data_IF_358314718883
#
_entry.id   IF_358314718883
#
_cell.length_a   1.000
_cell.length_b   1.000
_cell.length_c   1.000
_cell.angle_alpha   90.00
_cell.angle_beta   90.00
_cell.angle_gamma   90.00
#
_symmetry.space_group_name_H-M   'P 1'
#
loop_
_entity.id
_entity.type
_entity.pdbx_description
1 polymer ?
#
# COMPACT_ATOMS: atom_id res chain seq x y z
N UNK A 1 1.92 2.50 19.05
CA UNK A 1 1.95 2.89 18.12
C UNK A 1 3.46 3.69 17.81
N UNK A 2 3.74 2.94 17.10
CA UNK A 2 5.42 3.25 16.33
C UNK A 2 5.63 4.88 16.09
N UNK A 3 6.81 5.20 16.22
CA UNK A 3 7.25 6.31 15.57
C UNK A 3 7.53 6.19 14.17
N UNK A 4 7.12 7.46 13.17
CA UNK A 4 7.48 7.44 11.33
C UNK A 4 8.98 7.81 11.50
N UNK A 5 9.49 6.80 10.90
CA UNK A 5 10.69 7.58 10.69
C UNK A 5 11.54 7.67 9.90
N UNK A 6 10.56 8.33 8.86
CA UNK A 6 10.21 9.57 7.96
C UNK A 6 9.10 9.53 7.12
N UNK A 7 8.62 10.89 6.55
CA UNK A 7 7.55 10.80 5.28
C UNK A 7 8.10 10.67 3.73
N UNK A 8 7.33 10.12 3.34
CA UNK A 8 6.96 10.43 1.61
C UNK A 8 5.98 10.92 1.33
N UNK A 9 6.04 11.88 0.00
CA UNK A 9 5.70 12.14 -0.84
C UNK A 9 5.05 11.15 -1.74
N UNK A 10 4.02 11.31 -2.28
CA UNK A 10 3.50 10.50 -3.80
C UNK A 10 3.47 11.25 -4.49
N UNK A 11 4.29 11.05 -5.68
CA UNK A 11 4.54 12.14 -6.94
C UNK A 11 3.74 11.70 -7.91
N UNK A 12 3.69 10.51 -8.35
CA UNK A 12 2.70 10.07 -8.95
C UNK A 12 1.75 9.13 -9.29
N UNK A 13 0.57 8.56 -10.12
CA UNK A 13 -0.42 7.37 -9.85
C UNK A 13 0.39 6.15 -9.11
N UNK A 14 0.13 5.92 -8.16
CA UNK A 14 0.60 4.76 -7.26
C UNK A 14 0.04 3.26 -8.56
N UNK A 15 1.01 2.36 -9.43
CA UNK A 15 0.27 0.78 -9.61
C UNK A 15 -0.10 0.38 -8.86
N UNK A 16 -1.34 -0.53 -9.64
CA UNK A 16 -1.95 -0.94 -8.69
C UNK A 16 -3.40 -2.16 -9.15
N UNK A 17 -3.82 -2.77 -8.68
CA UNK A 17 -5.34 -3.26 -9.32
C UNK A 17 -6.73 -2.69 -8.86
N UNK A 18 -6.68 -1.54 -7.89
CA UNK A 18 -7.85 -0.43 -7.72
C UNK A 18 -7.94 0.44 -8.88
N UNK A 19 -9.58 0.80 -9.09
CA UNK A 19 -9.93 1.52 -10.05
C UNK A 19 -8.86 2.96 -9.74
N UNK A 20 -8.97 3.36 -11.49
CA UNK A 20 -7.67 4.31 -11.46
C UNK A 20 -7.94 5.52 -10.71
N UNK A 21 -9.59 5.97 -11.01
CA UNK A 21 -9.99 7.09 -9.94
C UNK A 21 -10.05 6.78 -8.28
N UNK A 22 -9.36 6.01 -8.08
CA UNK A 22 -9.18 5.88 -6.88
C UNK A 22 -7.57 5.66 -6.38
N UNK A 23 -6.83 5.42 -7.78
CA UNK A 23 -5.21 5.71 -7.28
C UNK A 23 -4.81 6.98 -7.31
N UNK A 24 -5.55 7.84 -8.20
CA UNK A 24 -5.20 9.30 -8.37
C UNK A 24 -5.19 9.72 -6.87
N UNK A 25 -6.46 9.58 -6.22
CA UNK A 25 -6.43 10.28 -4.87
C UNK A 25 -5.11 10.07 -3.72
N UNK A 26 -4.48 9.56 -4.11
CA UNK A 26 -3.05 9.45 -3.36
C UNK A 26 -1.89 10.32 -4.02
N UNK A 27 -2.64 10.85 -4.81
CA UNK A 27 -1.47 11.88 -5.40
C UNK A 27 -1.24 13.14 -4.88
N UNK A 28 0.06 13.46 -4.09
CA UNK A 28 -0.01 14.76 -3.71
C UNK A 28 0.11 14.45 -2.12
N UNK A 29 0.00 13.42 -1.55
CA UNK A 29 -0.55 13.06 -0.15
C UNK A 29 0.63 12.73 0.19
N UNK A 30 1.17 12.96 1.96
CA UNK A 30 2.38 12.66 2.84
C UNK A 30 1.83 11.56 3.57
N UNK A 31 2.63 10.64 3.40
CA UNK A 31 2.46 9.46 4.37
C UNK A 31 3.77 9.09 5.00
N UNK A 32 2.87 8.70 6.46
CA UNK A 32 4.57 8.52 7.44
C UNK A 32 5.04 6.79 7.19
N UNK A 33 6.31 6.92 7.20
CA UNK A 33 7.02 5.71 7.16
C UNK A 33 7.25 4.98 7.90
N UNK A 34 6.79 3.69 8.52
CA UNK A 34 7.25 2.86 9.80
C UNK A 34 8.70 2.84 9.66
N UNK A 35 8.98 2.41 11.32
CA UNK A 35 10.48 2.54 11.16
C UNK A 35 10.94 1.23 10.91
N UNK A 36 10.15 -0.19 10.70
CA UNK A 36 10.96 -1.52 9.97
C UNK A 36 10.48 -1.58 8.53
N UNK A 37 9.75 -0.11 7.99
CA UNK A 37 9.78 -0.30 6.41
C UNK A 37 10.44 0.68 5.41
N UNK A 38 12.05 0.98 5.80
CA UNK A 38 12.46 1.69 4.78
C UNK A 38 12.62 0.66 3.28
N UNK A 39 13.02 1.56 2.39
CA UNK A 39 12.73 0.93 1.26
C UNK A 39 12.89 0.11 1.15
N UNK A 40 12.44 -1.13 0.84
CA UNK A 40 12.90 -3.06 0.43
C UNK A 40 12.05 -3.57 -0.57
N UNK A 41 13.02 -4.51 -1.24
CA UNK A 41 12.26 -5.85 -1.81
C UNK A 41 10.87 -6.08 -1.03
N UNK A 42 9.52 -6.04 -1.13
CA UNK A 42 8.58 -6.97 -1.00
C UNK A 42 8.06 -8.23 -1.84
N UNK A 43 7.58 -8.87 -1.42
CA UNK A 43 6.65 -9.66 -2.10
C UNK A 43 4.81 -9.01 -2.33
N UNK A 44 5.02 -8.40 -3.20
CA UNK A 44 3.67 -7.69 -3.93
C UNK A 44 2.44 -8.85 -4.12
N UNK A 45 1.65 -8.92 -3.66
CA UNK A 45 0.37 -9.83 -3.80
C UNK A 45 -0.97 -8.90 -4.59
N UNK A 46 -1.21 -8.74 -5.55
CA UNK A 46 -2.07 -7.86 -5.70
C UNK A 46 -3.21 -7.84 -5.01
N UNK A 47 -3.95 -6.82 -4.57
CA UNK A 47 -4.90 -6.65 -3.41
C UNK A 47 -6.06 -7.11 -3.98
N UNK A 48 -6.18 -7.80 -4.80
CA UNK A 48 -7.88 -8.54 -5.59
C UNK A 48 -7.43 -9.86 -6.04
N UNK A 49 -5.59 -10.28 -5.98
CA UNK A 49 -5.73 -11.40 -6.72
C UNK A 49 -5.15 -12.52 -4.88
N UNK A 50 -5.14 -12.10 -3.87
CA UNK A 50 -4.48 -13.13 -2.91
C UNK A 50 -5.56 -13.94 -2.61
N UNK A 51 -4.75 -15.24 -2.66
CA UNK A 51 -6.02 -16.48 -2.27
C UNK A 51 -5.73 -16.49 -0.68
N UNK A 52 -6.63 -16.44 0.33
CA UNK A 52 -6.51 -16.70 1.24
C UNK A 52 -6.15 -17.98 2.17
N UNK A 53 -5.26 -18.95 1.27
CA UNK A 53 -4.41 -19.90 1.61
C UNK A 53 -3.05 -19.56 1.71
N UNK A 54 -2.27 -19.66 2.82
CA UNK A 54 -0.58 -19.71 3.19
C UNK A 54 -0.12 -20.26 2.21
N UNK A 55 -0.22 -21.39 1.85
CA UNK A 55 0.43 -22.82 1.00
C UNK A 55 0.10 -21.96 -0.22
N UNK A 56 -0.95 -21.67 -1.19
CA UNK A 56 -0.99 -21.01 -2.78
C UNK A 56 -0.02 -19.72 -2.73
N UNK A 57 -0.14 -18.63 -1.45
CA UNK A 57 0.56 -17.92 -1.29
C UNK A 57 2.36 -18.19 -1.57
N UNK A 58 2.81 -19.21 -0.95
CA UNK A 58 3.88 -19.73 -1.19
C UNK A 58 4.29 -20.49 -2.59
N UNK A 59 3.00 -20.89 -2.95
CA UNK A 59 2.78 -21.54 -4.47
C UNK A 59 3.34 -20.23 -5.87
N UNK A 60 2.65 -19.43 -5.03
CA UNK A 60 3.01 -18.21 -6.21
C UNK A 60 4.01 -17.99 -6.20
N UNK A 61 5.02 -17.51 -4.62
CA UNK A 61 6.71 -17.29 -4.64
C UNK A 61 7.11 -18.09 -5.65
N UNK A 62 6.68 -19.75 -5.35
CA UNK A 62 7.55 -20.59 -6.22
C UNK A 62 7.48 -20.67 -7.52
N UNK A 63 6.40 -19.93 -8.57
CA UNK A 63 6.08 -19.99 -9.67
C UNK A 63 6.81 -18.75 -10.63
N UNK A 64 7.01 -17.60 -9.18
CA UNK A 64 7.31 -16.21 -9.96
C UNK A 64 6.92 -15.24 -10.21
N UNK A 65 5.88 -15.87 -9.81
CA UNK A 65 4.35 -14.70 -9.59
C UNK A 65 4.06 -13.71 -8.84
N UNK A 66 4.87 -13.65 -7.59
CA UNK A 66 5.27 -12.65 -6.98
C UNK A 66 5.72 -11.84 -7.17
N UNK A 67 5.27 -10.18 -7.38
CA UNK A 67 6.00 -9.27 -7.83
C UNK A 67 7.33 -8.92 -6.70
N UNK A 68 8.75 -8.41 -6.60
CA UNK A 68 9.10 -8.11 -6.09
C UNK A 68 9.11 -6.54 -6.08
N UNK A 69 8.59 -6.07 -5.46
CA UNK A 69 7.98 -4.32 -5.34
C UNK A 69 9.53 -3.75 -4.45
N UNK A 70 9.86 -3.07 -4.97
CA UNK A 70 10.83 -1.51 -4.29
C UNK A 70 9.87 -0.65 -4.06
N UNK A 71 9.99 -0.35 -2.74
CA UNK A 71 8.68 0.49 -2.19
C UNK A 71 8.78 0.97 -1.05
N UNK A 72 7.59 1.91 -0.19
CA UNK A 72 7.80 2.03 0.92
C UNK A 72 6.57 1.07 1.38
N UNK A 73 6.88 0.59 2.83
CA UNK A 73 5.39 0.69 3.34
C UNK A 73 4.57 1.18 4.20
N UNK A 74 3.75 1.44 4.15
CA UNK A 74 2.93 2.64 5.35
C UNK A 74 1.66 1.94 6.08
N UNK A 75 1.59 2.10 7.12
CA UNK A 75 0.65 1.17 7.66
C UNK A 75 -0.67 1.70 7.05
N UNK A 76 -1.07 0.78 7.31
CA UNK A 76 -2.37 0.78 5.86
C UNK A 76 -4.06 1.69 6.62
N UNK A 77 -4.13 2.15 8.11
CA UNK A 77 -4.90 2.67 8.66
C UNK A 77 -4.50 4.01 8.59
N UNK A 78 -3.23 4.34 9.16
CA UNK A 78 -2.65 5.40 8.45
C UNK A 78 -3.11 6.28 7.58
N UNK A 79 -2.37 5.17 6.24
CA UNK A 79 -2.53 5.56 4.90
C UNK A 79 -4.48 5.76 4.69
N UNK A 80 -5.26 5.09 4.88
CA UNK A 80 -6.53 5.10 4.83
C UNK A 80 -7.29 6.64 5.55
N UNK A 81 -6.44 6.65 6.36
CA UNK A 81 -6.87 8.25 7.75
C UNK A 81 -6.59 9.20 6.80
N UNK A 82 -5.44 9.06 6.25
CA UNK A 82 -4.92 10.52 5.52
C UNK A 82 -5.51 10.72 4.08
N UNK A 83 -5.69 9.18 3.38
CA UNK A 83 -6.71 9.31 2.34
C UNK A 83 -8.03 10.03 2.47
N UNK A 84 -8.83 9.78 3.77
CA UNK A 84 -10.04 9.91 3.78
C UNK A 84 -10.02 11.69 4.19
N UNK A 85 -8.83 12.26 4.52
CA UNK A 85 -8.35 13.68 4.66
C UNK A 85 -8.72 14.62 3.32
N UNK A 86 -8.59 13.58 2.38
CA UNK A 86 -8.38 14.18 1.33
C UNK A 86 -9.60 13.80 -0.12
N UNK A 87 -9.64 12.73 0.04
CA UNK A 87 -11.30 11.91 -0.61
C UNK A 87 -11.87 10.91 0.62
N UNK A 88 -12.53 11.61 0.66
CA UNK A 88 -13.27 10.53 1.65
C UNK A 88 -14.33 9.39 0.52
N UNK A 89 -14.34 9.53 -0.60
CA UNK A 89 -14.91 8.46 -1.51
C UNK A 89 -13.83 7.27 -1.61
N UNK A 90 -12.45 8.20 -2.12
CA UNK A 90 -11.93 7.13 -2.52
C UNK A 90 -11.38 6.07 -0.90
N UNK A 91 -11.47 6.83 -0.09
CA UNK A 91 -11.18 5.89 1.59
C UNK A 91 -12.34 4.79 1.78
N UNK A 92 -13.64 5.57 1.01
CA UNK A 92 -15.04 4.55 1.15
C UNK A 92 -14.64 3.40 0.57
N UNK A 93 -13.77 3.61 -0.80
CA UNK A 93 -13.92 2.28 -1.72
C UNK A 93 -12.89 1.26 -1.38
N UNK A 94 -11.59 1.70 -0.36
CA UNK A 94 -11.13 0.95 0.27
C UNK A 94 -11.69 -0.21 1.37
N UNK A 95 -11.99 0.53 2.20
CA UNK A 95 -12.84 -0.11 3.05
C UNK A 95 -14.15 -0.97 2.96
N UNK A 96 -14.90 -1.08 1.69
CA UNK A 96 -15.88 -1.54 1.02
C UNK A 96 -15.53 -2.74 0.28
N UNK A 97 -14.08 -2.72 -0.29
CA UNK A 97 -13.62 -3.26 -1.24
C UNK A 97 -12.36 -3.87 -0.77
N UNK A 98 -11.68 -3.67 0.25
CA UNK A 98 -10.59 -4.49 0.61
C UNK A 98 -10.38 -4.04 1.92
N UNK A 99 -11.17 -4.47 2.33
CA UNK A 99 -11.65 -4.21 4.18
C UNK A 99 -10.20 -4.97 4.93
N UNK A 100 -9.94 -6.26 4.67
CA UNK A 100 -9.19 -7.52 4.70
C UNK A 100 -7.96 -7.14 4.62
N UNK A 101 -6.89 -6.19 4.18
CA UNK A 101 -5.88 -5.30 4.18
C UNK A 101 -5.44 -4.10 4.37
N UNK A 102 -7.17 -3.27 4.47
CA UNK A 102 -6.81 -1.67 5.40
C UNK A 102 -6.87 -2.09 6.96
N UNK A 103 -6.87 -2.78 7.90
CA UNK A 103 -7.42 -3.08 9.10
C UNK A 103 -5.49 -2.92 10.25
N UNK A 104 -6.16 -3.07 10.97
CA UNK A 104 -4.70 -2.61 12.18
C UNK A 104 -3.71 -4.06 11.45
N UNK A 105 -2.36 -3.24 11.81
CA UNK A 105 -1.53 -4.15 11.79
C UNK A 105 -1.33 -4.41 10.04
N UNK A 106 -1.87 -3.76 9.11
CA UNK A 106 -1.77 -4.35 7.80
C UNK A 106 -0.84 -3.25 6.92
N UNK A 107 -0.04 -2.92 6.08
CA UNK A 107 0.87 -2.25 5.35
C UNK A 107 0.15 -1.97 4.11
N UNK A 108 0.19 -0.75 3.58
CA UNK A 108 0.04 -0.85 2.08
C UNK A 108 1.44 -0.30 1.64
N UNK A 109 1.88 -1.00 0.46
CA UNK A 109 2.77 -0.64 -0.36
C UNK A 109 3.06 0.14 -1.46
N UNK A 110 3.40 1.09 -1.33
CA UNK A 110 3.67 2.60 -2.29
C UNK A 110 4.94 2.17 -3.17
N UNK A 111 5.44 2.06 -4.29
CA UNK A 111 6.42 1.83 -5.57
C UNK A 111 6.80 2.60 -5.22
N UNK A 112 8.60 3.31 -5.14
CA UNK A 112 9.64 3.83 -4.89
C UNK A 112 9.82 4.67 -6.11
N UNK A 113 9.40 4.45 -7.30
CA UNK A 113 8.95 5.64 -8.45
C UNK A 113 8.66 6.32 -8.20
N UNK A 114 7.51 6.25 -7.79
CA UNK A 114 6.10 6.89 -7.45
C UNK A 114 6.22 8.02 -6.25
N UNK A 115 7.45 7.89 -6.02
CA UNK A 115 7.19 8.50 -4.35
C UNK A 115 8.65 9.10 -3.75
N UNK A 116 8.71 10.05 -3.16
CA UNK A 116 9.74 10.91 -2.73
C UNK A 116 9.75 11.23 -1.16
N UNK A 117 11.11 10.84 -0.73
CA UNK A 117 11.24 11.59 0.43
C UNK A 117 11.31 12.81 1.02
N UNK A 118 10.75 13.00 2.08
CA UNK A 118 10.45 14.68 2.52
C UNK A 118 10.73 14.78 3.93
#
# INVERSE_FOLDING_TARGET
MTEPSFTIRIVDVPPGEAPHWVREKWGGLELPVDRYAHRRRFFGFGVLSLPRSWWKQWLFVLLGRAEVVDGYAVDAAIAIEKLAGASPEAAAWWRANASEVVGPGRYLLFHGHVCQVV
#
